data_IF_727822192432
#
_entry.id   IF_727822192432
#
_cell.length_a   1.000
_cell.length_b   1.000
_cell.length_c   1.000
_cell.angle_alpha   90.00
_cell.angle_beta   90.00
_cell.angle_gamma   90.00
#
_symmetry.space_group_name_H-M   'P 1'
#
loop_
_entity.id
_entity.type
_entity.pdbx_description
1 polymer ?
#
# COMPACT_ATOMS: atom_id res chain seq x y z
N UNK A 1 -14.90 -0.42 17.77
CA UNK A 1 -13.71 -0.01 16.75
C UNK A 1 -13.12 1.02 17.33
N UNK A 2 -11.64 1.22 17.80
CA UNK A 2 -11.18 2.32 17.74
C UNK A 2 -10.96 2.30 16.43
N UNK A 3 -10.64 4.03 15.91
CA UNK A 3 -10.28 4.58 14.60
C UNK A 3 -8.42 5.18 15.30
N UNK A 4 -7.64 4.62 14.66
CA UNK A 4 -6.59 5.01 14.69
C UNK A 4 -5.66 5.75 12.71
N UNK A 5 -5.94 6.35 13.36
CA UNK A 5 -5.46 7.96 11.74
C UNK A 5 -6.68 7.45 11.12
N UNK A 6 -7.15 8.39 10.26
CA UNK A 6 -8.15 8.47 9.24
C UNK A 6 -7.54 9.37 8.45
N UNK A 7 -6.90 9.47 7.48
CA UNK A 7 -6.52 10.21 6.54
C UNK A 7 -7.25 9.77 5.20
N UNK A 8 -7.70 11.26 4.34
CA UNK A 8 -8.41 11.43 3.21
C UNK A 8 -7.37 11.18 1.75
N UNK A 9 -7.65 10.40 1.11
CA UNK A 9 -7.48 10.78 -0.37
C UNK A 9 -8.23 10.87 -1.16
N UNK A 10 -7.78 11.52 -2.43
CA UNK A 10 -8.46 11.28 -4.08
C UNK A 10 -8.44 9.76 -4.69
N UNK A 11 -9.96 8.85 -4.87
CA UNK A 11 -10.07 8.09 -5.37
C UNK A 11 -10.90 8.47 -6.85
N UNK A 12 -9.90 8.22 -8.20
CA UNK A 12 -10.26 8.82 -9.55
C UNK A 12 -11.68 10.24 -9.08
N UNK A 13 -10.56 10.84 -8.43
CA UNK A 13 -11.35 12.67 -8.66
C UNK A 13 -12.32 13.10 -7.55
N UNK A 14 -12.61 11.94 -6.58
CA UNK A 14 -13.64 12.14 -5.70
C UNK A 14 -12.93 11.81 -4.30
N UNK A 15 -13.20 12.39 -3.19
CA UNK A 15 -13.15 11.82 -1.88
C UNK A 15 -13.25 10.97 -1.40
N UNK A 16 -12.11 10.45 -0.30
CA UNK A 16 -12.44 8.84 -0.06
C UNK A 16 -11.83 8.93 1.74
N UNK A 17 -12.37 8.25 2.23
CA UNK A 17 -12.28 7.68 3.79
C UNK A 17 -11.36 6.45 3.75
N UNK A 18 -10.18 6.50 4.30
CA UNK A 18 -9.59 5.53 4.74
C UNK A 18 -9.72 5.22 6.51
N UNK A 19 -10.08 4.04 6.94
CA UNK A 19 -9.94 3.79 7.78
C UNK A 19 -9.22 2.66 8.38
N UNK A 20 -8.10 2.58 9.37
CA UNK A 20 -7.17 1.46 10.03
C UNK A 20 -7.87 1.36 11.47
N UNK A 21 -8.21 -0.13 11.01
CA UNK A 21 -8.51 -0.61 12.64
C UNK A 21 -6.99 -1.03 13.82
N UNK A 22 -7.53 -1.31 15.13
CA UNK A 22 -6.21 -1.94 15.82
C UNK A 22 -5.87 -2.63 15.17
N UNK A 23 -6.80 -3.62 14.60
CA UNK A 23 -6.75 -5.05 14.27
C UNK A 23 -5.44 -5.28 13.01
N UNK A 24 -5.50 -3.92 12.52
CA UNK A 24 -4.32 -3.62 11.33
C UNK A 24 -5.52 -3.62 9.53
N UNK A 25 -6.46 -3.95 10.05
CA UNK A 25 -7.09 -4.35 9.21
C UNK A 25 -7.47 -2.68 8.26
N UNK A 26 -7.77 -2.33 6.76
CA UNK A 26 -7.67 -1.04 6.43
C UNK A 26 -8.88 -1.36 5.28
N UNK A 27 -10.06 -0.14 5.76
CA UNK A 27 -11.17 -0.60 5.10
C UNK A 27 -10.59 1.34 3.97
N UNK A 28 -10.99 1.47 2.58
CA UNK A 28 -11.44 2.69 2.06
C UNK A 28 -12.78 2.55 1.47
N UNK A 29 -13.46 3.46 1.86
CA UNK A 29 -14.71 3.47 0.88
C UNK A 29 -14.30 5.64 0.42
N UNK A 30 -14.40 4.48 -1.19
CA UNK A 30 -14.45 5.67 -2.18
C UNK A 30 -15.72 6.67 -3.06
N UNK A 31 -15.81 7.50 -3.33
CA UNK A 31 -16.84 7.60 -4.25
C UNK A 31 -17.31 8.87 -3.02
N UNK A 32 -17.11 9.73 -1.97
CA UNK A 32 -17.89 10.30 -1.08
C UNK A 32 -17.84 11.59 -1.62
N UNK A 33 -19.30 12.16 -2.06
CA UNK A 33 -19.66 13.99 -1.84
C UNK A 33 -19.03 14.33 -0.63
N UNK A 34 -19.00 15.28 -0.89
CA UNK A 34 -18.18 16.69 0.40
C UNK A 34 -19.30 17.24 1.16
N UNK A 35 -20.46 16.98 0.81
CA UNK A 35 -21.35 16.89 1.64
C UNK A 35 -21.69 15.93 2.86
N UNK A 36 -21.85 14.54 2.02
CA UNK A 36 -21.55 13.45 3.17
C UNK A 36 -20.20 13.74 3.97
N UNK A 37 -18.87 13.80 3.25
CA UNK A 37 -17.69 14.02 3.84
C UNK A 37 -17.86 15.13 4.61
N UNK A 38 -18.35 16.46 4.84
CA UNK A 38 -18.79 17.23 5.97
C UNK A 38 -18.99 16.76 7.10
N UNK A 39 -20.41 16.12 6.98
CA UNK A 39 -21.37 15.44 7.80
C UNK A 39 -20.27 14.54 8.80
N UNK A 40 -19.95 13.06 7.92
CA UNK A 40 -18.90 12.69 8.33
C UNK A 40 -17.02 12.69 9.61
N UNK A 41 -17.06 13.86 9.07
CA UNK A 41 -16.24 15.38 9.77
C UNK A 41 -16.59 15.34 11.18
N UNK A 42 -17.69 16.25 10.89
CA UNK A 42 -18.77 15.88 12.18
C UNK A 42 -18.73 14.98 13.38
N UNK A 43 -19.58 14.04 12.58
CA UNK A 43 -19.90 13.24 13.28
C UNK A 43 -18.82 12.42 14.51
N UNK A 44 -17.67 12.16 13.40
CA UNK A 44 -16.55 11.81 14.01
C UNK A 44 -15.67 12.45 15.30
N UNK A 45 -15.72 13.72 15.16
CA UNK A 45 -15.05 14.47 15.79
C UNK A 45 -16.49 14.54 17.07
N UNK A 46 -17.31 14.73 16.97
CA UNK A 46 -18.55 14.60 18.20
C UNK A 46 -18.66 13.45 18.80
N UNK A 47 -18.48 11.92 18.13
CA UNK A 47 -18.77 10.66 18.99
C UNK A 47 -17.58 10.40 19.33
N UNK A 48 -16.55 10.46 18.32
CA UNK A 48 -15.32 9.80 18.62
C UNK A 48 -14.01 10.44 19.13
N UNK A 49 -14.20 11.76 19.25
CA UNK A 49 -13.32 12.90 19.37
C UNK A 49 -11.83 12.31 18.82
N UNK A 50 -11.87 12.31 17.76
CA UNK A 50 -10.97 12.37 16.51
C UNK A 50 -11.08 13.38 15.37
N UNK A 51 -10.18 13.35 14.68
CA UNK A 51 -10.52 14.49 13.45
C UNK A 51 -9.79 13.50 12.33
N UNK A 52 -10.49 13.72 11.41
CA UNK A 52 -10.26 12.88 10.01
C UNK A 52 -8.89 13.94 9.19
N UNK A 53 -7.85 13.47 9.22
CA UNK A 53 -6.84 14.04 8.80
C UNK A 53 -6.76 14.16 7.05
N UNK A 54 -6.36 14.90 5.66
CA UNK A 54 -6.41 14.93 4.76
C UNK A 54 -4.97 14.53 4.31
N UNK A 55 -4.66 13.41 3.80
CA UNK A 55 -3.29 12.98 3.63
C UNK A 55 -3.30 13.15 1.53
N UNK A 56 -1.64 13.09 1.12
CA UNK A 56 -1.48 13.39 0.03
C UNK A 56 -1.30 11.95 -0.86
N UNK A 57 -1.79 11.54 -2.08
CA UNK A 57 -1.07 10.89 -2.34
C UNK A 57 -0.04 10.97 -3.71
N UNK A 58 1.25 10.40 -4.12
CA UNK A 58 1.37 10.39 -4.61
C UNK A 58 0.81 10.53 -6.12
N UNK A 59 1.43 11.42 -7.14
CA UNK A 59 0.47 11.48 -8.50
C UNK A 59 1.84 11.60 -9.45
N UNK A 60 2.79 11.89 -8.99
CA UNK A 60 3.86 12.09 -10.38
C UNK A 60 4.09 10.48 -10.86
N UNK A 61 3.89 9.18 -10.90
CA UNK A 61 4.19 8.71 -11.23
C UNK A 61 5.60 7.89 -11.10
N UNK A 62 5.83 7.94 -10.13
CA UNK A 62 7.12 7.51 -9.82
C UNK A 62 7.28 6.56 -9.22
N UNK A 63 8.18 5.55 -9.82
CA UNK A 63 8.51 3.84 -9.61
C UNK A 63 9.14 3.72 -8.19
N UNK A 64 10.16 4.85 -8.15
CA UNK A 64 11.32 4.42 -6.98
C UNK A 64 10.47 4.91 -6.00
N UNK A 65 10.82 4.11 -4.40
CA UNK A 65 10.37 4.37 -3.75
C UNK A 65 10.36 3.61 -2.06
N UNK A 66 10.14 3.95 -1.20
CA UNK A 66 9.87 3.08 0.23
C UNK A 66 8.93 2.09 0.18
N UNK A 67 9.21 0.83 0.98
CA UNK A 67 7.93 -0.46 1.08
C UNK A 67 7.84 -0.58 2.74
N UNK A 68 6.75 -0.64 3.48
CA UNK A 68 7.10 -0.52 4.90
C UNK A 68 5.26 -1.76 4.75
N UNK A 69 5.21 -2.43 6.03
CA UNK A 69 3.90 -2.70 6.19
C UNK A 69 3.67 -2.14 7.31
N UNK A 70 2.36 -1.57 7.15
CA UNK A 70 1.36 -1.06 7.87
C UNK A 70 -0.05 -1.74 8.55
N UNK A 71 -0.08 -2.21 9.60
CA UNK A 71 -0.78 -3.11 9.83
C UNK A 71 -1.37 -4.51 9.07
N UNK A 72 -2.33 -4.67 8.63
CA UNK A 72 -2.21 -6.04 7.50
C UNK A 72 -2.26 -5.70 5.58
N UNK A 73 -1.00 -4.20 5.56
CA UNK A 73 -1.34 -3.85 4.47
C UNK A 73 0.65 -3.42 4.03
N UNK A 74 1.02 -4.19 2.88
CA UNK A 74 2.15 -3.39 2.50
C UNK A 74 1.53 -2.27 1.63
N UNK A 75 2.26 -0.98 2.08
CA UNK A 75 2.33 0.49 1.77
C UNK A 75 3.75 1.19 0.99
N UNK A 76 3.25 1.20 -0.49
CA UNK A 76 4.44 1.90 -1.23
C UNK A 76 4.73 3.42 -1.08
N UNK A 77 5.29 4.14 -0.56
CA UNK A 77 5.71 5.46 -0.51
C UNK A 77 6.63 6.13 -1.48
N UNK A 78 6.29 7.22 -1.95
CA UNK A 78 7.43 8.13 -2.91
C UNK A 78 7.94 8.90 -2.32
N UNK A 79 8.89 9.61 -1.86
CA UNK A 79 9.07 10.69 -1.18
C UNK A 79 8.55 10.81 -0.03
N UNK A 80 8.28 9.69 0.72
CA UNK A 80 7.33 9.48 2.26
C UNK A 80 5.87 10.01 2.06
N UNK A 81 5.63 10.20 0.98
CA UNK A 81 4.15 10.40 0.57
C UNK A 81 3.48 8.98 -0.24
N UNK A 82 2.60 8.41 0.30
CA UNK A 82 1.90 6.91 -0.23
C UNK A 82 1.19 7.36 -1.48
N UNK A 83 1.78 5.85 -2.26
CA UNK A 83 1.59 5.98 -3.54
C UNK A 83 0.26 5.08 -3.56
N UNK A 84 0.58 3.93 -2.93
CA UNK A 84 -0.32 2.74 -3.38
C UNK A 84 -0.25 1.93 -1.43
N UNK A 85 -1.45 0.61 -1.63
CA UNK A 85 -0.97 -0.20 -0.73
C UNK A 85 -1.97 -1.03 -0.96
N UNK A 86 -1.62 -2.37 -0.33
CA UNK A 86 -1.91 -4.15 -0.87
C UNK A 86 -2.29 -4.81 0.27
N UNK A 87 -3.37 -5.03 0.36
CA UNK A 87 -3.62 -5.88 1.42
C UNK A 87 -2.76 -7.30 1.72
N UNK A 88 -2.24 -7.45 2.53
CA UNK A 88 -1.54 -8.86 2.84
C UNK A 88 -2.43 -10.07 2.27
N UNK A 89 -3.76 -10.06 2.52
CA UNK A 89 -4.64 -10.82 2.18
C UNK A 89 -5.18 -11.68 0.94
N UNK A 90 -4.38 -10.31 -0.02
CA UNK A 90 -4.82 -10.78 -1.62
C UNK A 90 -3.51 -11.11 -1.94
N UNK A 91 -2.24 -11.13 -1.19
CA UNK A 91 -1.28 -11.81 -1.81
C UNK A 91 -0.98 -13.57 -1.88
N UNK A 92 -1.10 -14.04 -2.69
CA UNK A 92 -1.10 -15.18 -2.70
C UNK A 92 0.08 -16.00 -2.65
N UNK A 93 1.43 -15.91 -2.71
CA UNK A 93 2.65 -15.75 -2.38
C UNK A 93 3.74 -14.49 -2.64
N UNK A 94 4.60 -15.04 -1.79
CA UNK A 94 6.06 -13.93 -1.95
C UNK A 94 7.16 -14.76 -2.29
N UNK A 95 8.01 -14.63 -3.56
CA UNK A 95 8.96 -15.18 -3.26
C UNK A 95 9.81 -14.17 -4.01
N UNK A 96 11.38 -13.83 -4.28
CA UNK A 96 12.32 -13.39 -4.40
C UNK A 96 13.57 -13.73 -4.86
N UNK A 97 14.24 -12.97 -5.97
CA UNK A 97 15.83 -13.74 -7.23
C UNK A 97 16.46 -12.68 -6.85
N UNK A 98 17.58 -13.16 -6.57
CA UNK A 98 18.91 -11.93 -6.35
C UNK A 98 18.62 -10.42 -5.58
N UNK A 99 17.83 -9.91 -6.57
CA UNK A 99 18.00 -8.29 -6.30
C UNK A 99 16.26 -7.90 -6.44
N UNK A 100 15.66 -8.65 -6.38
CA UNK A 100 13.92 -9.09 -6.73
C UNK A 100 13.17 -9.66 -5.87
N UNK A 101 12.04 -8.14 -5.55
CA UNK A 101 11.10 -8.83 -4.49
C UNK A 101 9.56 -9.81 -5.61
N UNK A 102 9.32 -10.86 -5.71
CA UNK A 102 8.03 -11.12 -6.66
C UNK A 102 6.73 -11.50 -5.83
N UNK A 103 5.52 -11.04 -5.27
CA UNK A 103 4.47 -10.25 -5.45
C UNK A 103 3.63 -10.94 -6.23
N UNK A 104 3.04 -12.08 -6.01
CA UNK A 104 2.01 -13.04 -6.30
C UNK A 104 0.62 -12.87 -5.69
N UNK A 105 -0.26 -12.27 -6.68
CA UNK A 105 -1.64 -12.20 -6.36
C UNK A 105 -2.95 -13.33 -6.40
N UNK A 106 -3.52 -13.67 -5.21
CA UNK A 106 -4.84 -14.64 -5.68
C UNK A 106 -5.56 -13.74 -7.51
N UNK A 107 -5.51 -14.92 -8.37
CA UNK A 107 -6.59 -14.28 -9.44
C UNK A 107 -8.09 -13.98 -9.06
N UNK A 108 -8.50 -12.98 -9.75
CA UNK A 108 -10.25 -12.86 -9.61
C UNK A 108 -10.69 -12.63 -10.37
N UNK A 109 -11.70 -13.96 -10.59
CA UNK A 109 -12.41 -13.94 -11.36
C UNK A 109 -13.52 -13.06 -11.75
N UNK A 110 -14.02 -12.39 -10.75
CA UNK A 110 -15.37 -11.61 -10.61
C UNK A 110 -14.45 -10.29 -11.06
N UNK A 111 -13.45 -9.46 -11.66
CA UNK A 111 -12.63 -8.49 -11.96
C UNK A 111 -12.30 -8.33 -13.42
N UNK A 112 -12.43 -7.32 -14.13
CA UNK A 112 -12.61 -7.57 -15.91
C UNK A 112 -11.10 -7.16 -15.81
N UNK A 113 -9.96 -6.63 -14.97
CA UNK A 113 -8.49 -6.70 -14.78
C UNK A 113 -8.11 -6.98 -13.24
N UNK A 114 -7.67 -7.91 -13.46
CA UNK A 114 -6.82 -8.40 -12.35
C UNK A 114 -4.80 -8.04 -12.16
N UNK A 115 -5.06 -7.49 -11.25
CA UNK A 115 -3.85 -8.09 -11.17
C UNK A 115 -2.67 -8.96 -10.35
N UNK A 116 -1.97 -9.44 -11.21
CA UNK A 116 -1.21 -10.94 -10.87
C UNK A 116 0.04 -11.02 -10.31
N UNK A 117 0.98 -10.48 -11.03
CA UNK A 117 2.24 -10.42 -10.33
C UNK A 117 2.91 -8.74 -10.24
N UNK A 118 3.68 -8.39 -9.18
CA UNK A 118 4.41 -7.38 -8.98
C UNK A 118 5.67 -7.74 -8.76
N UNK A 119 7.01 -7.21 -9.17
CA UNK A 119 7.95 -7.40 -8.95
C UNK A 119 8.51 -5.56 -8.23
N UNK A 120 9.26 -5.70 -7.30
CA UNK A 120 10.28 -4.83 -7.03
C UNK A 120 11.73 -5.09 -6.80
N UNK A 121 12.23 -4.07 -7.58
CA UNK A 121 14.07 -4.18 -7.58
C UNK A 121 14.55 -3.05 -6.20
N UNK A 122 15.05 -4.37 -5.57
CA UNK A 122 15.72 -4.07 -4.12
C UNK A 122 16.90 -3.94 -4.53
N UNK A 123 17.78 -2.70 -4.87
CA UNK A 123 19.28 -2.63 -4.83
C UNK A 123 19.97 -3.20 -3.75
N UNK A 124 21.13 -3.22 -4.01
CA UNK A 124 21.88 -4.33 -2.96
C UNK A 124 23.02 -2.97 -2.75
N UNK A 125 23.38 -3.06 -1.32
CA UNK A 125 24.30 -1.78 -0.84
C UNK A 125 25.55 -2.14 -1.75
N UNK A 126 26.20 -1.46 -2.39
CA UNK A 126 27.82 -1.49 -2.58
C UNK A 126 28.95 -2.08 -1.79
N UNK A 127 29.29 -3.60 -2.01
CA UNK A 127 30.29 -4.11 -1.70
C UNK A 127 29.61 -5.18 -0.55
N UNK A 128 28.38 -5.64 -0.56
CA UNK A 128 28.13 -6.90 0.56
C UNK A 128 28.37 -8.09 -0.38
N UNK A 129 29.17 -8.64 -0.04
CA UNK A 129 28.69 -10.20 -0.52
C UNK A 129 28.00 -11.02 -0.26
N UNK A 130 27.75 -12.08 -1.46
CA UNK A 130 26.43 -12.65 -1.54
C UNK A 130 26.18 -13.36 -0.44
N UNK A 131 26.04 -13.43 1.46
CA UNK A 131 25.75 -14.04 2.16
C UNK A 131 24.55 -13.35 2.96
N UNK A 132 24.01 -12.50 2.50
CA UNK A 132 22.43 -12.16 2.61
C UNK A 132 21.68 -11.68 1.55
N UNK A 133 20.73 -12.60 1.03
CA UNK A 133 20.16 -12.72 0.28
C UNK A 133 18.84 -11.66 0.41
N UNK A 134 18.73 -11.00 -0.50
CA UNK A 134 17.63 -9.94 -0.35
C UNK A 134 16.23 -10.58 0.15
N UNK A 135 16.17 -12.07 -0.22
CA UNK A 135 15.06 -13.18 0.41
C UNK A 135 14.81 -13.00 1.59
N UNK A 136 16.22 -13.23 2.31
CA UNK A 136 15.63 -13.04 3.70
C UNK A 136 15.58 -12.02 4.41
N UNK A 137 15.94 -10.86 3.58
CA UNK A 137 15.63 -9.32 4.29
C UNK A 137 14.20 -9.09 3.84
N UNK A 138 13.55 -9.82 2.53
CA UNK A 138 12.30 -9.63 2.14
C UNK A 138 11.40 -10.65 3.59
N UNK A 139 12.26 -11.30 3.45
CA UNK A 139 11.25 -12.70 4.04
C UNK A 139 10.99 -12.51 5.41
N UNK A 140 12.40 -12.15 6.42
CA UNK A 140 12.66 -12.59 7.65
C UNK A 140 12.25 -10.86 7.97
N UNK A 141 12.04 -9.86 7.58
CA UNK A 141 12.00 -8.06 8.08
C UNK A 141 11.65 -7.59 6.79
N UNK A 142 9.93 -7.58 6.58
CA UNK A 142 9.78 -6.33 6.17
C UNK A 142 9.44 -5.10 7.78
N UNK A 143 10.65 -5.15 8.08
CA UNK A 143 11.13 -4.77 9.38
C UNK A 143 11.78 -2.91 8.34
N UNK A 144 11.83 -2.24 8.27
CA UNK A 144 12.01 -0.72 7.95
C UNK A 144 12.47 -0.65 5.95
N UNK A 145 11.52 0.17 5.74
CA UNK A 145 12.13 1.32 4.73
C UNK A 145 12.83 1.04 3.84
N UNK A 146 12.61 0.41 2.76
CA UNK A 146 13.76 -0.01 1.98
C UNK A 146 13.50 0.27 0.21
N UNK A 147 14.52 1.25 -0.26
CA UNK A 147 14.17 1.78 -1.24
C UNK A 147 14.00 0.97 -2.45
N UNK A 148 12.96 0.74 -2.41
CA UNK A 148 12.84 -0.40 -4.45
C UNK A 148 12.72 0.51 -5.44
N UNK A 149 12.37 -0.10 -6.48
CA UNK A 149 12.03 0.44 -7.50
C UNK A 149 10.98 -0.89 -8.40
N UNK A 150 9.55 -0.08 -8.50
CA UNK A 150 8.85 -1.06 -9.00
C UNK A 150 8.81 -0.95 -10.61
N UNK A 151 8.98 -2.29 -10.74
CA UNK A 151 8.90 -2.89 -12.38
C UNK A 151 6.75 -3.82 -12.38
N UNK A 152 6.14 -3.22 -13.02
CA UNK A 152 4.82 -3.86 -13.31
C UNK A 152 4.94 -4.30 -14.79
N UNK A 153 5.17 -5.54 -14.56
CA UNK A 153 5.12 -6.35 -15.55
C UNK A 153 3.30 -5.95 -16.23
N UNK A 154 2.57 -5.48 -17.07
CA UNK A 154 1.41 -5.85 -16.84
C UNK A 154 0.90 -6.84 -18.31
N UNK A 155 1.51 -7.63 -17.38
CA UNK A 155 0.77 -8.98 -18.32
C UNK A 155 -0.94 -9.00 -18.95
N UNK A 156 -1.14 -8.09 -19.41
CA UNK A 156 -2.59 -8.32 -20.30
C UNK A 156 -2.33 -10.03 -21.11
N UNK A 157 -3.44 -10.87 -20.15
CA UNK A 157 -3.72 -11.87 -21.19
C UNK A 157 -5.33 -11.16 -21.75
N UNK A 158 -4.83 -10.55 -23.29
CA UNK A 158 -5.57 -10.79 -24.42
C UNK A 158 -5.82 -11.97 -24.96
#
# INVERSE_FOLDING_TARGET
MFMKNSPQFDLANKPALRIMTRDGDLYRFGKIDDNSLGKMKTYIATKWKEEIKTMDTAIKGWNYGETEIVGKNLQFKVNGVPAFEIPLSNVSNCSSNKNEAIIEFHGNDDCSVGLVEMRFHIPQPDGAGDEETASELFRQNIKWKQNCQLFCLLGCLV
#
